data_IF_640582936186
#
_entry.id   IF_640582936186
#
_cell.length_a   1.000
_cell.length_b   1.000
_cell.length_c   1.000
_cell.angle_alpha   90.00
_cell.angle_beta   90.00
_cell.angle_gamma   90.00
#
_symmetry.space_group_name_H-M   'P 1'
#
loop_
_entity.id
_entity.type
_entity.pdbx_description
1 polymer ?
#
# COMPACT_ATOMS: atom_id res chain seq x y z
N UNK A 1 -6.67 20.44 27.62
CA UNK A 1 -6.44 19.25 28.35
C UNK A 1 -5.49 18.33 26.97
N UNK A 2 -4.21 18.04 27.86
CA UNK A 2 -3.18 17.61 27.39
C UNK A 2 -3.15 16.09 27.79
N UNK A 3 -2.68 15.48 26.62
CA UNK A 3 -3.05 13.90 26.52
C UNK A 3 -1.41 14.09 26.84
N UNK A 4 -1.41 12.93 28.26
CA UNK A 4 -0.19 12.13 28.68
C UNK A 4 0.43 11.04 28.06
N UNK A 5 1.54 11.09 27.48
CA UNK A 5 1.67 10.25 26.46
C UNK A 5 2.78 8.81 27.62
N UNK A 6 2.92 9.38 28.58
CA UNK A 6 3.12 8.14 29.54
C UNK A 6 2.49 6.99 29.60
N UNK A 7 1.29 7.10 29.56
CA UNK A 7 0.22 5.95 30.15
C UNK A 7 -0.12 5.24 28.84
N UNK A 8 0.33 5.43 27.78
CA UNK A 8 0.23 4.16 26.95
C UNK A 8 0.98 3.02 26.34
N UNK A 9 0.07 2.41 27.69
CA UNK A 9 0.11 0.48 27.86
C UNK A 9 0.51 -0.02 26.28
N UNK A 10 1.27 -0.09 25.73
CA UNK A 10 1.23 -0.98 24.31
C UNK A 10 -0.31 -2.29 24.49
N UNK A 11 -1.14 -2.26 23.97
CA UNK A 11 -2.04 -3.27 23.43
C UNK A 11 -1.55 -4.34 23.06
N UNK A 12 -1.23 -5.44 23.71
CA UNK A 12 -0.58 -6.24 23.30
C UNK A 12 -1.87 -7.66 22.77
N UNK A 13 -1.88 -7.08 21.47
CA UNK A 13 -3.01 -7.30 20.49
C UNK A 13 -2.41 -9.18 20.44
N UNK A 14 -3.58 -9.67 20.47
CA UNK A 14 -2.95 -11.20 20.96
C UNK A 14 -2.60 -11.81 19.64
N UNK A 15 -1.57 -12.25 19.09
CA UNK A 15 -1.14 -12.23 17.43
C UNK A 15 -1.72 -13.71 16.83
N UNK A 16 -1.52 -14.54 17.67
CA UNK A 16 -1.37 -15.73 17.57
C UNK A 16 -2.64 -16.46 16.88
N UNK A 17 -3.60 -15.88 17.11
CA UNK A 17 -5.45 -16.37 16.74
C UNK A 17 -5.61 -16.43 15.35
N UNK A 18 -6.76 -17.67 15.12
CA UNK A 18 -7.22 -17.53 13.91
C UNK A 18 -7.56 -16.38 13.09
N UNK A 19 -7.97 -15.80 13.55
CA UNK A 19 -8.44 -14.32 13.11
C UNK A 19 -7.28 -13.05 13.31
N UNK A 20 -6.14 -13.31 13.65
CA UNK A 20 -4.91 -13.02 12.82
C UNK A 20 -4.09 -13.81 11.32
N UNK A 21 -4.50 -14.66 11.26
CA UNK A 21 -4.21 -15.23 10.17
C UNK A 21 -4.81 -14.99 8.55
N UNK A 22 -6.30 -14.77 9.13
CA UNK A 22 -6.99 -14.20 7.63
C UNK A 22 -6.77 -12.72 7.62
N UNK A 23 -5.91 -12.22 8.15
CA UNK A 23 -6.64 -10.41 8.26
C UNK A 23 -6.04 -10.16 6.59
N UNK A 24 -6.41 -9.25 5.92
CA UNK A 24 -5.99 -8.75 4.37
C UNK A 24 -4.65 -8.02 4.65
N UNK A 25 -3.96 -8.23 3.43
CA UNK A 25 -2.90 -7.36 3.25
C UNK A 25 -2.50 -7.14 2.00
N UNK A 26 -1.62 -6.64 1.21
CA UNK A 26 -1.16 -5.45 0.05
C UNK A 26 0.14 -6.57 0.09
N UNK A 27 0.70 -7.12 -0.43
CA UNK A 27 1.99 -7.49 -0.64
C UNK A 27 2.54 -7.13 -2.15
N UNK A 28 3.89 -7.33 -1.76
CA UNK A 28 5.31 -6.69 -3.11
C UNK A 28 6.00 -7.21 -2.68
N UNK A 29 6.91 -7.62 -3.76
CA UNK A 29 8.40 -7.68 -3.51
C UNK A 29 9.24 -6.95 -4.79
N UNK A 30 10.83 -7.15 -4.72
CA UNK A 30 11.46 -6.77 -5.16
C UNK A 30 11.68 -7.40 -6.29
N UNK A 31 12.42 -7.28 -7.32
CA UNK A 31 12.95 -8.11 -8.26
C UNK A 31 14.07 -9.33 -7.61
N UNK A 32 14.87 -9.28 -6.69
CA UNK A 32 16.02 -10.10 -5.88
C UNK A 32 14.90 -11.49 -4.69
N UNK A 33 13.32 -11.18 -5.11
CA UNK A 33 12.42 -11.57 -4.54
C UNK A 33 12.50 -11.44 -2.61
N UNK A 34 12.26 -10.21 -2.23
CA UNK A 34 12.81 -9.74 -0.80
C UNK A 34 10.94 -9.21 -0.92
N UNK A 35 9.89 -9.31 -0.37
CA UNK A 35 8.32 -9.53 -0.09
C UNK A 35 8.23 -8.87 1.43
N UNK A 36 7.08 -7.97 1.26
CA UNK A 36 6.60 -6.93 2.38
C UNK A 36 5.29 -7.33 2.00
N UNK A 37 4.32 -7.49 3.09
CA UNK A 37 2.89 -7.33 3.55
C UNK A 37 2.67 -5.77 3.90
N UNK A 38 1.72 -5.46 3.57
CA UNK A 38 1.48 -4.41 4.32
C UNK A 38 -0.39 -4.33 4.69
N UNK A 39 -0.65 -4.10 6.30
CA UNK A 39 -1.90 -4.65 6.53
C UNK A 39 -2.54 -3.90 5.87
N UNK A 40 -3.67 -4.14 5.69
CA UNK A 40 -4.98 -3.25 4.79
C UNK A 40 -5.58 -2.25 6.17
N UNK A 41 -5.49 -2.89 7.41
CA UNK A 41 -5.56 -1.67 8.44
C UNK A 41 -5.52 -0.56 8.52
N UNK A 42 -3.87 -0.85 8.10
CA UNK A 42 -2.85 0.67 8.26
C UNK A 42 -3.53 1.39 6.84
N UNK A 43 -3.43 0.69 5.79
CA UNK A 43 -3.96 1.24 4.48
C UNK A 43 -5.70 1.67 4.47
N UNK A 44 -6.30 1.49 5.04
CA UNK A 44 -7.37 2.46 5.17
C UNK A 44 -7.28 3.55 5.95
N UNK A 45 -6.61 3.11 6.69
CA UNK A 45 -6.41 4.42 8.14
C UNK A 45 -5.84 5.87 7.29
N UNK A 46 -4.45 5.17 6.63
CA UNK A 46 -3.44 6.31 6.40
C UNK A 46 -3.82 6.36 4.38
N UNK A 47 -4.17 5.59 3.72
CA UNK A 47 -4.55 5.47 2.59
C UNK A 47 -3.09 5.29 1.20
N UNK A 48 -2.24 5.85 2.04
CA UNK A 48 -0.71 5.94 1.55
C UNK A 48 0.58 5.26 2.47
N UNK A 49 1.33 4.82 2.24
CA UNK A 49 2.64 4.21 2.67
C UNK A 49 3.47 4.45 1.90
N UNK A 50 4.49 5.48 2.22
CA UNK A 50 5.54 5.83 1.24
C UNK A 50 6.80 4.95 2.09
N UNK A 51 7.38 3.56 1.59
CA UNK A 51 8.03 2.75 1.66
C UNK A 51 9.26 2.71 1.26
N UNK A 52 10.67 2.02 1.47
CA UNK A 52 11.29 1.39 0.73
C UNK A 52 11.86 -0.30 0.78
N UNK A 53 10.62 -0.88 0.14
CA UNK A 53 10.90 -2.51 -0.21
C UNK A 53 12.40 -2.75 -0.22
N UNK A 54 12.29 -3.71 0.86
CA UNK A 54 13.81 -4.66 0.55
C UNK A 54 14.93 -4.43 2.21
N UNK A 55 14.47 -2.81 3.04
CA UNK A 55 14.61 -2.68 4.33
C UNK A 55 13.93 -3.12 5.37
N UNK A 56 14.64 -3.91 6.39
CA UNK A 56 13.80 -3.63 7.50
C UNK A 56 13.23 -2.72 8.36
N UNK A 57 13.78 -1.70 8.17
CA UNK A 57 13.02 -0.05 8.61
C UNK A 57 12.20 0.37 7.94
N UNK A 58 11.98 0.27 6.87
CA UNK A 58 10.83 0.96 6.23
C UNK A 58 11.02 2.33 5.45
N UNK A 59 12.08 3.00 6.25
CA UNK A 59 12.42 4.53 5.60
C UNK A 59 13.99 4.77 5.62
N UNK A 60 15.18 3.88 6.41
CA UNK A 60 16.49 4.05 5.89
C UNK A 60 17.14 2.54 5.00
N UNK A 61 17.87 3.10 4.04
CA UNK A 61 18.95 2.49 3.58
C UNK A 61 18.82 2.47 1.89
N UNK A 62 18.89 1.39 1.33
CA UNK A 62 19.14 1.43 -0.16
C UNK A 62 17.78 0.73 -0.85
N UNK A 63 16.81 0.41 -0.03
CA UNK A 63 15.68 -0.44 -0.33
C UNK A 63 14.94 0.62 -1.82
N UNK A 64 14.47 -0.40 -2.53
CA UNK A 64 13.28 0.27 -3.74
C UNK A 64 12.42 1.49 -3.12
N UNK A 65 12.43 2.18 -3.56
CA UNK A 65 11.18 3.23 -2.83
C UNK A 65 10.07 2.89 -4.01
N UNK A 66 9.16 2.42 -2.78
CA UNK A 66 7.86 1.98 -3.32
C UNK A 66 6.48 3.01 -2.56
N UNK A 67 5.38 3.26 -3.04
CA UNK A 67 4.16 3.41 -2.69
C UNK A 67 3.44 2.59 -2.46
N UNK A 68 2.55 2.50 -1.55
CA UNK A 68 1.51 1.74 -1.74
C UNK A 68 0.52 2.66 -1.30
N UNK A 69 -0.69 2.38 -1.78
CA UNK A 69 -2.12 2.87 -1.47
C UNK A 69 -2.92 1.83 -1.74
N UNK A 70 -3.91 2.16 -0.70
CA UNK A 70 -5.54 1.75 -1.07
C UNK A 70 -6.33 2.71 -0.91
N UNK A 71 -7.39 2.63 -1.54
CA UNK A 71 -8.77 3.13 -1.68
C UNK A 71 -9.72 2.61 -1.05
N UNK A 72 -10.30 2.82 0.22
CA UNK A 72 -10.83 2.31 1.12
C UNK A 72 -12.66 2.49 -0.20
N UNK A 73 -12.76 3.38 -0.41
CA UNK A 73 -14.15 3.43 -1.01
C UNK A 73 -14.14 3.33 -2.26
N UNK A 74 -13.08 2.26 -3.35
CA UNK A 74 -13.11 1.93 -4.45
C UNK A 74 -12.58 0.48 -4.34
N UNK A 75 -12.28 0.02 -3.13
CA UNK A 75 -11.72 -1.08 -2.38
C UNK A 75 -10.71 -1.86 -3.42
N UNK A 76 -9.40 -0.94 -3.74
CA UNK A 76 -8.43 -0.69 -4.77
C UNK A 76 -7.18 -0.73 -4.16
N UNK A 77 -6.25 -1.13 -4.33
CA UNK A 77 -4.78 -1.21 -3.93
C UNK A 77 -4.23 -0.89 -5.50
N UNK A 78 -2.97 0.03 -5.15
CA UNK A 78 -1.47 -0.62 -6.09
C UNK A 78 -0.31 -0.10 -5.17
N UNK A 79 0.62 -0.71 -5.88
CA UNK A 79 2.10 -0.69 -5.25
C UNK A 79 2.75 -0.25 -6.71
N UNK A 80 3.48 0.96 -6.40
CA UNK A 80 4.27 1.47 -7.89
C UNK A 80 5.52 1.77 -6.96
N UNK A 81 6.93 2.22 -7.85
CA UNK A 81 8.10 2.98 -7.68
C UNK A 81 7.53 4.73 -7.76
N UNK A 82 7.90 5.07 -6.36
CA UNK A 82 7.65 6.18 -5.83
C UNK A 82 9.05 7.20 -6.51
N UNK A 83 9.49 6.72 -7.95
CA UNK A 83 10.66 7.79 -8.72
C UNK A 83 10.07 8.56 -9.98
N UNK A 84 10.11 9.81 -9.91
CA UNK A 84 9.24 10.81 -10.80
C UNK A 84 11.09 11.81 -11.42
N UNK A 85 11.42 11.34 -12.30
CA UNK A 85 12.57 11.62 -13.22
C UNK A 85 13.92 11.06 -13.02
N UNK A 86 13.45 10.23 -11.88
CA UNK A 86 14.50 9.12 -11.51
C UNK A 86 14.84 9.74 -10.20
N UNK A 87 14.64 10.72 -9.75
CA UNK A 87 14.56 11.21 -8.16
C UNK A 87 13.32 10.11 -7.24
N UNK A 88 13.75 10.26 -5.88
CA UNK A 88 12.56 9.58 -5.01
C UNK A 88 11.97 10.75 -4.72
N UNK A 89 10.46 10.63 -5.10
CA UNK A 89 9.63 11.60 -4.10
C UNK A 89 8.89 10.75 -2.75
N UNK A 90 8.02 11.59 -2.20
CA UNK A 90 6.80 11.43 -1.40
C UNK A 90 5.98 11.85 -2.06
N UNK A 91 4.57 11.12 -1.45
CA UNK A 91 3.27 11.25 -2.16
C UNK A 91 2.30 11.72 -0.66
N UNK A 92 1.73 12.40 -0.77
CA UNK A 92 0.68 12.46 0.66
C UNK A 92 -1.10 12.34 -0.18
N UNK A 93 -1.75 11.96 1.03
CA UNK A 93 -3.50 11.82 0.56
C UNK A 93 -4.11 13.62 0.45
N UNK A 94 -4.75 13.68 -0.49
CA UNK A 94 -5.11 15.26 -0.68
C UNK A 94 -6.41 15.20 0.10
N UNK A 95 -7.14 14.34 0.22
CA UNK A 95 -8.56 14.12 0.33
C UNK A 95 -9.39 14.70 -1.17
N UNK A 96 -9.18 14.85 -1.97
CA UNK A 96 -10.21 14.89 -3.43
C UNK A 96 -10.08 13.36 -3.78
N UNK A 97 -11.12 13.30 -4.66
CA UNK A 97 -11.55 12.14 -5.32
C UNK A 97 -11.56 13.28 -6.93
N UNK A 98 -10.92 12.21 -7.70
CA UNK A 98 -10.89 12.03 -9.30
C UNK A 98 -11.83 10.72 -9.83
N UNK A 99 -12.47 10.99 -10.91
CA UNK A 99 -13.69 10.25 -11.47
C UNK A 99 -12.27 10.40 -13.20
N UNK A 100 -12.09 9.31 -13.46
CA UNK A 100 -11.98 9.01 -14.90
C UNK A 100 -13.24 8.48 -15.44
N UNK A 101 -13.37 8.66 -16.86
CA UNK A 101 -14.11 7.77 -17.63
C UNK A 101 -13.59 5.99 -17.82
N UNK A 102 -14.89 5.41 -17.21
CA UNK A 102 -14.86 4.20 -16.74
C UNK A 102 -13.86 3.42 -17.73
N UNK A 103 -13.73 3.35 -18.86
CA UNK A 103 -12.90 2.56 -19.94
C UNK A 103 -11.18 2.61 -19.07
N UNK A 104 -11.01 3.93 -18.79
CA UNK A 104 -9.58 3.52 -17.96
C UNK A 104 -8.77 2.84 -16.63
N UNK A 105 -10.60 2.81 -16.13
CA UNK A 105 -10.22 1.73 -14.66
C UNK A 105 -10.29 0.71 -15.19
N UNK A 106 -11.41 0.56 -16.40
CA UNK A 106 -10.97 -0.93 -16.95
C UNK A 106 -9.64 -1.80 -17.06
N UNK A 107 -9.48 -0.81 -18.01
CA UNK A 107 -7.70 -0.53 -18.56
C UNK A 107 -6.60 -0.65 -17.59
N UNK A 108 -7.07 -0.10 -16.14
CA UNK A 108 -6.00 -0.28 -15.42
C UNK A 108 -5.59 -1.75 -14.77
N UNK A 109 -7.19 -2.27 -14.35
CA UNK A 109 -7.26 -3.46 -14.02
C UNK A 109 -6.65 -4.50 -14.98
N UNK A 110 -6.90 -3.95 -15.75
CA UNK A 110 -6.79 -5.38 -17.21
C UNK A 110 -4.96 -5.14 -17.11
N UNK A 111 -4.52 -4.10 -17.51
CA UNK A 111 -2.47 -4.21 -17.37
C UNK A 111 -2.40 -4.26 -15.98
N UNK A 112 -3.15 -4.57 -14.80
CA UNK A 112 -2.92 -5.19 -13.69
C UNK A 112 -1.98 -3.89 -12.97
N UNK A 113 -2.16 -2.07 -13.11
CA UNK A 113 -2.03 -1.29 -12.48
C UNK A 113 -2.09 -1.05 -11.21
N UNK A 114 -3.63 -1.26 -11.02
CA UNK A 114 -4.77 -1.71 -9.86
C UNK A 114 -5.04 -3.07 -10.01
N UNK A 115 -5.46 -3.63 -8.48
CA UNK A 115 -6.12 -4.45 -8.05
C UNK A 115 -7.36 -3.92 -7.40
N UNK A 116 -8.48 -5.16 -7.30
CA UNK A 116 -9.66 -4.95 -6.81
C UNK A 116 -8.97 -5.67 -4.98
N UNK A 117 -9.55 -5.22 -3.87
CA UNK A 117 -8.89 -5.54 -2.54
C UNK A 117 -9.97 -6.10 -1.60
N UNK A 118 -10.99 -6.76 -2.19
CA UNK A 118 -11.83 -7.49 -1.36
C UNK A 118 -11.68 -8.93 -1.37
N UNK A 119 -11.36 -9.54 -0.23
CA UNK A 119 -11.30 -11.13 -0.43
C UNK A 119 -12.25 -11.66 0.12
N UNK A 120 -13.07 -12.95 -0.16
CA UNK A 120 -13.35 -13.58 0.75
C UNK A 120 -14.15 -14.95 -0.36
N UNK A 121 -14.06 -16.12 -1.13
CA UNK A 121 -14.98 -16.84 -1.88
C UNK A 121 -14.91 -17.31 -3.00
N UNK A 122 -14.04 -16.58 -4.00
CA UNK A 122 -13.98 -17.08 -5.73
C UNK A 122 -15.05 -15.98 -6.31
N UNK A 123 -15.36 -14.87 -5.59
CA UNK A 123 -15.74 -14.06 -6.51
C UNK A 123 -15.15 -12.49 -6.80
N UNK A 124 -15.09 -12.08 -8.49
CA UNK A 124 -13.77 -11.17 -8.76
C UNK A 124 -14.63 -9.71 -8.58
N UNK A 125 -14.16 -9.33 -7.68
CA UNK A 125 -15.01 -8.10 -7.32
C UNK A 125 -14.44 -6.63 -8.38
N UNK A 126 -14.66 -6.26 -9.14
CA UNK A 126 -14.38 -5.15 -9.88
C UNK A 126 -13.91 -3.56 -9.04
N UNK A 127 -13.24 -2.93 -9.33
CA UNK A 127 -12.81 -1.26 -9.02
C UNK A 127 -14.43 -0.57 -8.85
N UNK A 128 -14.52 -0.35 -7.80
CA UNK A 128 -15.78 0.27 -7.52
C UNK A 128 -15.43 2.00 -8.65
N UNK A 129 -16.22 2.56 -9.47
CA UNK A 129 -16.40 3.58 -9.43
C UNK A 129 -16.99 4.89 -8.50
N UNK A 130 -16.22 5.30 -7.65
CA UNK A 130 -16.69 6.50 -6.56
C UNK A 130 -15.96 7.31 -6.60
N UNK A 131 -15.60 7.90 -7.01
CA UNK A 131 -13.89 8.72 -7.13
C UNK A 131 -12.63 7.90 -6.47
N UNK A 132 -11.75 8.22 -7.07
CA UNK A 132 -9.95 7.35 -7.19
C UNK A 132 -9.51 8.69 -6.22
N UNK A 133 -8.48 8.20 -5.12
CA UNK A 133 -7.78 8.65 -4.45
C UNK A 133 -6.69 9.52 -5.10
N UNK A 134 -6.97 10.79 -5.23
CA UNK A 134 -5.54 11.75 -5.86
C UNK A 134 -4.70 11.84 -4.24
N UNK A 135 -3.76 11.58 -5.26
CA UNK A 135 -2.17 11.82 -4.22
C UNK A 135 -1.22 13.12 -4.87
N UNK A 136 -0.75 13.73 -4.01
CA UNK A 136 0.28 14.63 -4.50
C UNK A 136 1.40 15.04 -4.13
N UNK A 137 2.58 14.76 -4.85
CA UNK A 137 3.71 14.94 -4.91
C UNK A 137 3.89 16.73 -4.65
N UNK A 138 4.68 17.09 -3.25
CA UNK A 138 5.04 18.09 -3.21
C UNK A 138 6.36 18.37 -3.79
N UNK A 139 7.24 17.64 -3.73
CA UNK A 139 8.41 17.86 -4.65
C UNK A 139 8.51 18.20 -5.90
N UNK A 140 7.33 17.81 -6.72
CA UNK A 140 7.31 18.47 -8.15
C UNK A 140 6.04 19.38 -8.37
N UNK A 141 4.97 19.45 -6.93
CA UNK A 141 3.90 20.31 -7.39
C UNK A 141 2.39 19.50 -8.46
N UNK A 142 2.71 18.49 -8.46
CA UNK A 142 1.93 17.50 -9.09
C UNK A 142 0.61 16.49 -8.28
N UNK A 143 -0.14 16.53 -9.48
CA UNK A 143 -1.23 15.28 -8.78
C UNK A 143 -1.67 14.56 -9.85
N UNK A 144 -1.86 13.11 -8.71
CA UNK A 144 -1.76 12.31 -9.23
C UNK A 144 -2.63 10.76 -8.71
N UNK A 145 -2.99 10.53 -9.93
CA UNK A 145 -4.59 9.37 -10.00
C UNK A 145 -3.67 7.72 -8.93
N UNK A 146 -4.25 7.63 -8.51
CA UNK A 146 -3.62 6.04 -7.92
C UNK A 146 -4.34 5.11 -8.99
N UNK A 147 -5.31 5.25 -9.40
CA UNK A 147 -5.78 4.24 -10.15
C UNK A 147 -5.34 3.89 -11.75
N UNK A 148 -5.22 5.36 -12.24
CA UNK A 148 -4.24 5.13 -13.43
C UNK A 148 -2.73 5.23 -13.46
N UNK A 149 -2.17 5.49 -12.10
CA UNK A 149 -0.98 5.78 -11.40
C UNK A 149 -0.18 6.77 -12.72
N UNK A 150 -0.50 8.10 -12.32
CA UNK A 150 -0.39 8.96 -13.76
C UNK A 150 -0.83 10.03 -12.84
N UNK A 151 0.47 11.12 -13.54
CA UNK A 151 0.33 12.22 -13.13
C UNK A 151 -1.26 12.92 -14.20
N UNK A 152 -2.15 13.71 -13.10
CA UNK A 152 -3.33 14.34 -13.81
C UNK A 152 -3.26 15.89 -13.87
N UNK A 153 -2.38 16.69 -12.85
CA UNK A 153 -2.60 18.17 -12.72
C UNK A 153 -1.17 17.92 -12.57
N UNK A 154 -0.83 19.88 -12.76
CA UNK A 154 0.75 20.05 -12.75
C UNK A 154 1.66 19.52 -13.95
N UNK A 155 3.38 20.05 -13.09
CA UNK A 155 4.32 19.48 -14.14
C UNK A 155 4.54 18.24 -14.91
N UNK A 156 3.74 17.19 -13.73
CA UNK A 156 4.37 15.71 -14.61
C UNK A 156 2.63 15.38 -14.74
N UNK A 157 2.30 15.76 -15.75
CA UNK A 157 0.62 15.87 -16.25
C UNK A 157 0.99 14.62 -17.20
N UNK A 158 0.33 13.58 -17.23
CA UNK A 158 0.36 12.51 -18.51
C UNK A 158 2.03 11.51 -18.04
N UNK A 159 2.67 11.52 -16.95
CA UNK A 159 3.47 10.89 -16.52
C UNK A 159 2.89 9.61 -16.07
N UNK A 160 3.09 8.06 -16.31
CA UNK A 160 3.25 7.32 -15.35
C UNK A 160 4.37 6.61 -14.70
N UNK A 161 3.60 6.05 -13.34
CA UNK A 161 4.58 5.41 -12.28
C UNK A 161 4.65 4.07 -12.28
N UNK A 162 5.74 3.77 -12.69
CA UNK A 162 6.19 2.28 -12.50
C UNK A 162 5.73 1.46 -11.93
N UNK A 163 4.74 0.76 -12.21
CA UNK A 163 3.88 -0.38 -10.98
C UNK A 163 4.77 -1.44 -10.62
N UNK A 164 4.73 -2.20 -9.39
CA UNK A 164 5.42 -3.48 -8.96
C UNK A 164 4.20 -4.24 -8.50
N UNK A 165 4.45 -5.54 -9.03
CA UNK A 165 3.90 -6.48 -8.51
C UNK A 165 3.33 -6.59 -7.73
N UNK A 166 2.10 -6.68 -7.26
CA UNK A 166 1.27 -6.90 -5.89
C UNK A 166 0.20 -7.26 -5.60
N UNK A 167 -0.30 -7.96 -4.93
CA UNK A 167 -1.56 -8.75 -4.97
C UNK A 167 -2.39 -8.87 -3.14
N UNK A 168 -3.99 -8.80 -3.11
CA UNK A 168 -4.03 -9.00 -1.92
C UNK A 168 -3.82 -10.53 -1.55
N UNK A 169 -3.59 -10.42 -0.16
CA UNK A 169 -3.33 -12.48 0.34
C UNK A 169 -3.83 -12.12 1.87
N UNK A 170 -4.16 -12.97 2.28
CA UNK A 170 -3.89 -12.99 3.84
C UNK A 170 -2.37 -13.22 4.60
N UNK A 171 -2.32 -13.04 5.80
CA UNK A 171 -0.92 -12.87 6.49
C UNK A 171 -0.45 -14.37 6.53
N UNK A 172 -1.35 -15.31 6.78
CA UNK A 172 -1.34 -16.93 6.09
C UNK A 172 -0.47 -17.57 4.63
N UNK A 173 -1.18 -16.97 3.82
CA UNK A 173 -0.82 -16.93 2.60
C UNK A 173 0.60 -16.44 2.37
N UNK A 174 0.56 -15.17 3.05
CA UNK A 174 1.67 -14.41 2.60
C UNK A 174 3.05 -14.95 3.17
N UNK A 175 2.83 -15.35 4.36
CA UNK A 175 3.89 -16.36 4.78
C UNK A 175 4.49 -17.38 4.43
N UNK A 176 3.37 -18.24 3.69
CA UNK A 176 3.43 -19.61 3.38
C UNK A 176 4.26 -19.38 1.64
N UNK A 177 4.20 -18.33 1.00
CA UNK A 177 4.57 -17.71 -0.16
C UNK A 177 6.01 -17.49 0.25
N UNK A 178 6.44 -16.42 0.88
CA UNK A 178 7.23 -16.15 1.72
C UNK A 178 7.65 -16.15 3.04
N UNK A 179 8.51 -17.17 3.13
CA UNK A 179 8.62 -17.65 4.77
C UNK A 179 9.86 -16.47 5.55
N UNK A 180 10.32 -15.80 4.61
CA UNK A 180 11.39 -14.77 4.74
C UNK A 180 10.70 -13.33 4.93
N UNK A 181 9.71 -13.39 4.26
CA UNK A 181 9.13 -11.97 3.73
C UNK A 181 8.90 -11.24 5.02
N UNK A 182 8.47 -9.70 5.40
CA UNK A 182 8.18 -9.14 6.32
C UNK A 182 7.32 -8.71 6.47
N UNK A 183 6.22 -8.18 7.29
CA UNK A 183 5.22 -7.41 7.92
C UNK A 183 5.27 -5.97 8.39
N UNK A 184 5.16 -5.03 7.72
CA UNK A 184 4.56 -3.66 8.19
C UNK A 184 3.34 -3.85 9.57
N UNK A 185 4.06 -3.05 10.81
CA UNK A 185 3.08 -2.83 11.76
C UNK A 185 2.68 -2.04 12.12
N UNK A 186 1.54 -1.62 12.68
CA UNK A 186 1.11 -0.08 12.87
C UNK A 186 1.88 0.63 14.09
N UNK A 187 1.47 2.13 14.29
CA UNK A 187 2.22 2.97 14.85
C UNK A 187 1.49 2.45 16.78
N UNK A 188 2.00 2.34 17.75
CA UNK A 188 3.34 3.09 17.54
C UNK A 188 4.82 1.89 17.12
N UNK A 189 4.55 0.77 16.88
CA UNK A 189 5.68 -0.08 16.12
C UNK A 189 5.78 -0.10 14.88
N UNK A 190 6.03 1.07 14.84
CA UNK A 190 6.38 1.61 13.70
C UNK A 190 7.80 0.67 12.67
N UNK A 191 7.59 -0.34 12.82
CA UNK A 191 8.59 -1.06 12.09
C UNK A 191 8.27 -2.00 11.31
N UNK A 192 9.01 -3.21 10.52
CA UNK A 192 8.69 -4.75 10.23
C UNK A 192 9.11 -6.04 11.16
N UNK A 193 8.36 -6.57 11.06
CA UNK A 193 8.37 -7.82 11.75
C UNK A 193 8.64 -8.98 11.21
N UNK A 194 9.01 -10.14 11.09
CA UNK A 194 8.93 -11.42 10.82
C UNK A 194 7.44 -11.92 10.97
N UNK A 195 6.91 -12.59 9.55
CA UNK A 195 6.26 -13.82 10.53
C UNK A 195 6.13 -14.66 11.58
N UNK A 196 7.56 -15.11 11.42
CA UNK A 196 7.91 -16.13 13.05
C UNK A 196 7.57 -15.37 13.91
N UNK A 197 8.23 -14.32 13.83
CA UNK A 197 8.02 -13.80 15.26
C UNK A 197 6.69 -13.20 16.01
N UNK A 198 5.66 -13.04 15.17
CA UNK A 198 4.45 -12.75 15.55
C UNK A 198 3.43 -13.98 16.34
N UNK A 199 3.62 -15.29 15.18
CA UNK A 199 2.73 -16.45 15.35
C UNK A 199 3.58 -17.10 16.38
N UNK A 200 4.35 -17.00 16.78
CA UNK A 200 4.66 -17.94 17.77
C UNK A 200 4.28 -17.58 19.49
#
# INVERSE_FOLDING_TARGET
MKVDCENLLPSRHNLTGRATRLRPAIASRTADGLARAYRLTILVTHEIVNDRLGTSDGLAGTGEPVIVTFCPLCASGMVASRRVDGETTEFAVTGQLWMPEAVFERASEEEGRTFGATHSGGEEISVKHNGNLVMYDAATRSYWSQILARGICGPHTGTELGIRPSSVTTWEQFHRRYPGGEVLLPPPHSGTVRPGEILG
#
